data_IF_627414208560
#
_entry.id   IF_627414208560
#
_cell.length_a   1.000
_cell.length_b   1.000
_cell.length_c   1.000
_cell.angle_alpha   90.00
_cell.angle_beta   90.00
_cell.angle_gamma   90.00
#
_symmetry.space_group_name_H-M   'P 1'
#
loop_
_entity.id
_entity.type
_entity.pdbx_description
1 polymer ?
#
# COMPACT_ATOMS: atom_id res chain seq x y z
N UNK A 1 55.74 3.96 -35.78
CA UNK A 1 55.63 3.88 -34.39
C UNK A 1 54.31 4.55 -34.87
N UNK A 2 53.54 3.80 -33.93
CA UNK A 2 52.30 3.79 -33.68
C UNK A 2 51.70 4.99 -32.55
N UNK A 3 51.03 5.66 -32.33
CA UNK A 3 50.29 6.71 -31.17
C UNK A 3 49.29 6.36 -31.00
N UNK A 4 48.84 5.57 -30.17
CA UNK A 4 47.42 4.98 -29.61
C UNK A 4 46.79 5.92 -29.15
N UNK A 5 45.68 6.83 -29.75
CA UNK A 5 45.03 7.81 -28.95
C UNK A 5 44.32 7.03 -27.93
N UNK A 6 44.02 7.04 -26.46
CA UNK A 6 43.14 6.67 -25.75
C UNK A 6 41.92 7.18 -25.17
N UNK A 7 40.84 7.22 -25.72
CA UNK A 7 39.46 7.79 -25.72
C UNK A 7 38.81 7.61 -24.79
N UNK A 8 38.71 8.32 -23.37
CA UNK A 8 38.15 8.25 -22.10
C UNK A 8 36.34 8.06 -22.23
N UNK A 9 35.95 7.24 -22.63
CA UNK A 9 34.34 7.08 -22.17
C UNK A 9 33.92 7.15 -20.95
N UNK A 10 33.39 8.66 -20.96
CA UNK A 10 32.51 9.49 -19.47
C UNK A 10 31.27 8.45 -19.32
N UNK A 11 31.22 7.55 -18.53
CA UNK A 11 29.47 6.83 -18.17
C UNK A 11 29.03 7.60 -17.42
N UNK A 12 28.31 8.88 -17.84
CA UNK A 12 27.33 9.37 -17.21
C UNK A 12 25.99 8.43 -16.81
N UNK A 13 26.04 7.93 -15.69
CA UNK A 13 24.98 7.32 -15.03
C UNK A 13 23.71 8.45 -14.70
N UNK A 14 22.71 8.40 -15.75
CA UNK A 14 21.79 9.33 -15.80
C UNK A 14 20.98 8.96 -14.27
N UNK A 15 20.50 10.04 -13.25
CA UNK A 15 20.25 9.57 -11.83
C UNK A 15 18.23 9.71 -12.60
N UNK A 16 17.84 8.13 -12.46
CA UNK A 16 16.37 7.18 -12.21
C UNK A 16 15.89 8.90 -12.11
N UNK A 17 14.68 9.53 -13.02
CA UNK A 17 13.68 10.45 -12.06
C UNK A 17 13.10 9.42 -11.99
N UNK A 18 12.58 8.26 -11.04
CA UNK A 18 11.28 8.09 -10.77
C UNK A 18 10.42 8.97 -10.74
N UNK A 19 9.33 9.06 -11.61
CA UNK A 19 8.39 9.89 -12.12
C UNK A 19 7.35 9.68 -11.12
N UNK A 20 6.95 10.16 -9.96
CA UNK A 20 5.72 9.88 -8.95
C UNK A 20 5.02 10.44 -9.73
N UNK A 21 4.06 9.61 -10.17
CA UNK A 21 2.68 9.92 -10.68
C UNK A 21 1.83 10.47 -9.79
N UNK A 22 1.60 11.76 -10.97
CA UNK A 22 0.49 13.18 -9.97
C UNK A 22 -0.19 12.49 -9.40
N UNK A 23 -0.25 12.83 -7.72
CA UNK A 23 -1.41 12.28 -7.00
C UNK A 23 -1.72 13.87 -6.48
N UNK A 24 -1.38 14.92 -6.80
CA UNK A 24 -1.83 16.30 -6.58
C UNK A 24 -3.22 16.34 -6.26
N UNK A 25 -3.88 15.80 -6.95
CA UNK A 25 -5.34 16.13 -7.01
C UNK A 25 -6.03 15.77 -6.14
N UNK A 26 -5.06 14.73 -5.32
CA UNK A 26 -6.45 14.12 -4.34
C UNK A 26 -5.89 15.05 -3.09
N UNK A 27 -6.95 15.61 -2.27
CA UNK A 27 -6.45 16.48 -1.06
C UNK A 27 -6.31 15.37 -0.46
N UNK A 28 -5.37 16.66 0.72
CA UNK A 28 -5.47 16.03 2.51
C UNK A 28 -6.94 15.41 3.05
N UNK A 29 -6.79 15.04 3.57
CA UNK A 29 -8.07 14.43 4.38
C UNK A 29 -7.48 14.56 6.07
N UNK A 30 -7.86 15.49 7.21
CA UNK A 30 -7.52 15.85 8.40
C UNK A 30 -8.29 14.62 8.97
N UNK A 31 -6.84 14.00 10.03
CA UNK A 31 -6.97 13.09 10.28
C UNK A 31 -6.59 11.81 10.10
N UNK A 32 -6.20 11.60 8.89
CA UNK A 32 -5.56 10.90 7.83
C UNK A 32 -4.40 11.15 7.09
N UNK A 33 -3.14 10.25 6.73
CA UNK A 33 -2.28 10.19 6.30
C UNK A 33 -2.23 9.45 4.99
N UNK A 34 -1.97 10.59 3.97
CA UNK A 34 -2.05 10.33 2.36
C UNK A 34 -1.10 9.52 2.78
N UNK A 35 -0.94 8.19 2.02
CA UNK A 35 -0.23 7.32 1.08
C UNK A 35 -0.54 6.74 -0.12
N UNK A 36 0.69 6.81 -1.47
CA UNK A 36 0.42 7.03 -2.32
C UNK A 36 1.35 5.81 -3.24
N UNK A 37 0.99 4.81 -3.78
CA UNK A 37 1.27 3.58 -4.42
C UNK A 37 1.49 4.28 -5.75
N UNK A 38 2.76 4.23 -6.22
CA UNK A 38 3.08 3.69 -7.44
C UNK A 38 3.58 2.45 -8.17
N UNK A 39 2.89 1.83 -8.76
CA UNK A 39 3.12 0.87 -9.75
C UNK A 39 3.90 0.69 -10.43
N UNK A 40 5.37 -0.56 -10.50
CA UNK A 40 5.76 -0.73 -11.80
C UNK A 40 4.85 -0.83 -12.84
N UNK A 41 5.80 -1.02 -14.26
CA UNK A 41 5.14 -0.99 -15.61
C UNK A 41 5.34 -2.67 -16.01
N UNK A 42 4.25 -3.78 -16.25
CA UNK A 42 4.46 -4.87 -16.20
C UNK A 42 3.21 -5.02 -17.79
N UNK A 43 4.04 -6.44 -18.22
CA UNK A 43 3.39 -6.82 -19.00
C UNK A 43 1.93 -7.77 -19.27
N UNK A 44 1.18 -7.48 -19.70
CA UNK A 44 -0.40 -7.59 -19.76
C UNK A 44 -1.04 -7.67 -18.29
N UNK A 45 -0.09 -6.68 -17.26
CA UNK A 45 -0.65 -6.77 -15.85
C UNK A 45 -2.02 -6.70 -15.24
N UNK A 46 -3.09 -6.72 -16.05
CA UNK A 46 -4.41 -6.77 -15.61
C UNK A 46 -4.79 -8.51 -15.43
N UNK A 47 -4.41 -9.59 -16.02
CA UNK A 47 -4.20 -10.49 -16.00
C UNK A 47 -3.45 -11.44 -15.43
N UNK A 48 -1.79 -10.94 -14.99
CA UNK A 48 -0.80 -11.56 -14.47
C UNK A 48 -0.55 -10.77 -13.19
N UNK A 49 -0.87 -9.96 -12.43
CA UNK A 49 -0.75 -9.39 -11.31
C UNK A 49 -2.01 -8.99 -10.80
N UNK A 50 -1.98 -8.47 -9.20
CA UNK A 50 -2.73 -8.10 -8.61
C UNK A 50 -2.31 -7.17 -7.36
N UNK A 51 -3.28 -6.44 -6.23
CA UNK A 51 -2.33 -6.08 -5.35
C UNK A 51 -3.30 -6.17 -4.26
N UNK A 52 -2.24 -6.54 -3.34
CA UNK A 52 -3.41 -6.76 -1.46
C UNK A 52 -2.67 -5.45 -1.66
N UNK A 53 -3.65 -4.47 0.10
CA UNK A 53 -2.96 -3.59 0.69
C UNK A 53 -2.93 -4.42 1.92
N UNK A 54 -1.96 -4.05 2.63
CA UNK A 54 -1.90 -4.63 3.53
C UNK A 54 -1.28 -3.25 4.92
N UNK A 55 -2.34 -3.59 6.15
CA UNK A 55 -2.04 -2.49 6.90
C UNK A 55 -1.78 -3.01 8.33
N UNK A 56 -0.79 -1.85 9.36
CA UNK A 56 -0.88 -2.59 10.79
C UNK A 56 -0.71 -1.73 11.50
N UNK A 57 -0.78 -2.13 12.84
CA UNK A 57 -1.00 -1.54 13.70
C UNK A 57 -1.39 -1.90 15.42
N UNK A 58 -0.53 -0.84 16.09
CA UNK A 58 -0.28 -1.74 17.16
C UNK A 58 -1.30 -1.14 18.20
N UNK A 59 -2.02 -2.78 18.61
CA UNK A 59 -3.26 -2.44 19.70
C UNK A 59 -2.87 -3.12 20.93
N UNK A 60 -3.78 -2.88 21.96
CA UNK A 60 -4.11 -3.97 23.19
C UNK A 60 -4.45 -5.08 22.95
N UNK A 61 -4.15 -5.93 23.03
CA UNK A 61 -5.40 -7.15 22.58
C UNK A 61 -5.26 -8.49 23.74
N UNK A 62 -6.23 -9.51 24.23
CA UNK A 62 -5.91 -10.28 24.79
C UNK A 62 -5.59 -11.43 24.34
N UNK A 63 -6.07 -12.66 24.41
CA UNK A 63 -5.16 -14.25 23.93
C UNK A 63 -6.59 -14.09 22.71
N UNK A 64 -7.39 -13.85 22.27
CA UNK A 64 -8.27 -14.28 21.45
C UNK A 64 -7.94 -13.58 20.40
N UNK A 65 -7.80 -14.43 19.28
CA UNK A 65 -7.50 -14.32 17.94
C UNK A 65 -9.00 -13.21 17.33
N UNK A 66 -7.82 -12.09 16.67
CA UNK A 66 -8.17 -11.18 16.06
C UNK A 66 -7.59 -10.59 15.07
N UNK A 67 -8.10 -10.27 13.65
CA UNK A 67 -7.21 -9.45 12.70
C UNK A 67 -6.98 -7.98 13.25
N UNK A 68 -6.76 -7.20 12.65
CA UNK A 68 -6.82 -5.40 12.72
C UNK A 68 -7.71 -5.48 11.93
N UNK A 69 -9.48 -4.59 12.72
CA UNK A 69 -10.08 -4.22 12.35
C UNK A 69 -10.62 -3.12 11.82
N UNK A 70 -10.62 -2.97 10.14
CA UNK A 70 -10.71 -2.17 9.54
C UNK A 70 -11.61 -2.01 8.83
N UNK A 71 -12.41 -0.61 8.34
CA UNK A 71 -13.05 -0.29 6.93
C UNK A 71 -12.39 -0.57 6.20
N UNK A 72 -12.31 -0.72 4.83
CA UNK A 72 -11.58 -0.69 3.62
C UNK A 72 -12.57 0.02 2.80
N UNK A 73 -12.54 1.04 2.70
CA UNK A 73 -14.15 1.97 1.62
C UNK A 73 -13.55 2.21 0.17
N UNK A 74 -13.91 1.93 -0.46
CA UNK A 74 -13.23 2.70 -2.40
C UNK A 74 -14.17 3.87 -2.56
N UNK A 75 -13.66 5.09 -2.43
CA UNK A 75 -14.45 6.19 -2.94
C UNK A 75 -14.27 7.06 -4.41
N UNK A 76 -15.09 7.43 -4.71
CA UNK A 76 -15.14 8.52 -6.27
C UNK A 76 -14.22 9.70 -5.67
N UNK A 77 -13.15 10.12 -6.38
CA UNK A 77 -13.05 11.65 -6.69
C UNK A 77 -13.62 12.50 -7.70
N UNK A 78 -14.38 13.07 -7.62
CA UNK A 78 -15.89 13.88 -8.16
C UNK A 78 -14.71 14.44 -9.32
N UNK A 79 -15.58 14.31 -10.13
CA UNK A 79 -14.86 15.23 -11.35
C UNK A 79 -13.50 14.32 -12.18
N UNK A 80 -12.86 13.76 -11.69
CA UNK A 80 -11.89 13.12 -12.46
C UNK A 80 -12.38 11.36 -13.11
N UNK A 81 -13.07 10.51 -11.87
CA UNK A 81 -13.31 9.11 -12.67
C UNK A 81 -12.09 8.55 -11.84
N UNK A 82 -11.64 8.96 -11.49
CA UNK A 82 -10.47 8.13 -10.48
C UNK A 82 -10.91 7.92 -9.27
N UNK A 83 -10.63 6.93 -8.48
CA UNK A 83 -11.08 6.31 -7.02
C UNK A 83 -9.85 5.96 -6.31
N UNK A 84 -9.94 6.52 -5.30
CA UNK A 84 -8.79 6.16 -3.97
C UNK A 84 -9.49 5.37 -2.73
N UNK A 85 -8.80 5.16 -1.90
CA UNK A 85 -9.42 3.95 -0.40
C UNK A 85 -9.24 5.05 0.80
N UNK A 86 -10.14 4.43 1.68
CA UNK A 86 -10.22 5.23 3.12
C UNK A 86 -10.30 3.91 3.99
N UNK A 87 -8.99 4.16 4.87
CA UNK A 87 -9.02 2.76 5.58
C UNK A 87 -9.04 3.68 7.41
N UNK A 88 -10.16 3.01 8.03
CA UNK A 88 -10.38 3.33 9.33
C UNK A 88 -10.82 2.40 10.07
N UNK A 89 -9.62 2.25 11.69
CA UNK A 89 -10.31 1.52 12.12
C UNK A 89 -12.04 0.73 12.65
N UNK A 90 -12.42 -0.39 12.85
CA UNK A 90 -13.83 -0.77 13.24
C UNK A 90 -13.52 -0.90 14.79
N UNK A 91 -14.95 -0.28 15.25
CA UNK A 91 -15.35 -0.44 16.53
C UNK A 91 -15.99 -1.43 16.90
N UNK A 92 -16.19 -2.20 16.51
CA UNK A 92 -17.46 -3.40 16.39
C UNK A 92 -17.01 -4.48 15.33
N UNK A 93 -15.81 -5.33 16.15
CA UNK A 93 -14.98 -6.82 15.50
C UNK A 93 -15.41 -8.07 15.89
N UNK A 94 -15.79 -9.03 15.47
CA UNK A 94 -15.32 -10.41 15.44
C UNK A 94 -13.85 -10.56 16.32
N UNK A 95 -13.86 -11.36 17.46
CA UNK A 95 -13.13 -12.20 18.30
C UNK A 95 -13.48 -13.16 18.98
N UNK A 96 -12.40 -14.26 19.44
CA UNK A 96 -13.14 -15.66 19.67
C UNK A 96 -13.22 -15.18 21.18
N UNK A 97 -14.08 -16.10 22.39
CA UNK A 97 -14.31 -16.44 23.33
C UNK A 97 -13.66 -16.97 24.70
N UNK A 98 -12.36 -16.86 24.20
CA UNK A 98 -11.64 -17.84 24.93
C UNK A 98 -11.21 -17.20 26.28
N UNK A 99 -10.71 -18.12 27.48
CA UNK A 99 -10.81 -17.85 28.89
C UNK A 99 -9.13 -17.11 28.33
N UNK A 100 -9.12 -15.90 28.96
CA UNK A 100 -7.63 -15.58 28.73
C UNK A 100 -7.12 -14.71 30.71
N UNK A 101 -5.79 -15.62 30.82
CA UNK A 101 -5.56 -15.53 32.41
C UNK A 101 -4.64 -14.62 32.28
N UNK A 102 -4.22 -13.90 30.96
CA UNK A 102 -3.34 -12.60 31.09
C UNK A 102 -3.65 -11.69 30.95
N UNK A 103 -2.95 -10.33 31.15
CA UNK A 103 -3.99 -9.31 30.84
C UNK A 103 -3.62 -9.49 29.28
N UNK A 104 -4.63 -8.19 29.05
CA UNK A 104 -4.25 -7.95 27.28
C UNK A 104 -2.91 -6.69 27.18
N UNK A 105 -1.83 -6.67 26.08
CA UNK A 105 -0.48 -6.18 25.83
C UNK A 105 -0.94 -5.69 24.27
N UNK A 106 0.32 -5.29 24.16
CA UNK A 106 0.49 -4.59 22.65
C UNK A 106 0.67 -5.17 22.08
N UNK A 107 0.23 -5.70 20.93
CA UNK A 107 0.62 -6.50 19.68
C UNK A 107 0.20 -5.43 18.44
N UNK A 108 0.82 -6.15 17.38
CA UNK A 108 1.08 -5.93 15.97
C UNK A 108 -0.27 -6.46 15.19
N UNK A 109 -0.84 -6.09 14.95
CA UNK A 109 -2.26 -6.74 14.26
C UNK A 109 -2.75 -6.40 12.70
N UNK A 110 -2.50 -7.08 12.05
CA UNK A 110 -2.48 -7.05 10.27
C UNK A 110 -3.73 -6.94 9.87
N UNK A 111 -4.30 -5.95 8.85
CA UNK A 111 -5.40 -6.32 8.07
C UNK A 111 -4.65 -6.41 6.57
N UNK A 112 -5.54 -7.55 5.47
CA UNK A 112 -5.27 -7.86 4.27
C UNK A 112 -6.75 -7.57 3.64
N UNK A 113 -6.39 -6.48 2.77
CA UNK A 113 -7.28 -6.57 1.87
C UNK A 113 -7.57 -7.51 1.00
N UNK A 114 -8.90 -7.43 0.19
CA UNK A 114 -8.91 -8.30 -1.20
C UNK A 114 -8.23 -7.84 -2.25
N UNK A 115 -7.96 -8.27 -3.38
CA UNK A 115 -7.02 -8.78 -4.50
C UNK A 115 -7.42 -7.59 -5.27
N UNK A 116 -6.63 -6.20 -4.87
CA UNK A 116 -7.29 -5.28 -6.29
C UNK A 116 -6.45 -5.75 -7.05
N UNK A 117 -6.88 -4.60 -8.48
CA UNK A 117 -6.73 -4.93 -10.08
C UNK A 117 -5.31 -3.98 -9.55
N UNK A 118 -4.22 -4.78 -10.45
CA UNK A 118 -3.33 -4.14 -10.68
C UNK A 118 -3.25 -2.82 -12.33
N UNK A 119 -2.87 -1.92 -11.84
CA UNK A 119 -3.04 -0.76 -12.71
C UNK A 119 -1.67 0.27 -12.48
N UNK A 120 -0.02 0.00 -13.76
CA UNK A 120 0.82 0.76 -13.47
C UNK A 120 0.51 2.11 -13.41
N UNK A 121 -0.70 2.52 -14.77
CA UNK A 121 -1.11 4.03 -15.00
C UNK A 121 -1.35 5.17 -14.26
N UNK A 122 -2.11 4.63 -13.08
CA UNK A 122 -2.79 5.27 -12.05
C UNK A 122 -2.12 4.81 -11.19
N UNK A 123 -1.61 5.95 -9.74
CA UNK A 123 -1.30 5.74 -8.33
C UNK A 123 -2.32 5.31 -7.75
N UNK A 124 -1.95 4.25 -6.78
CA UNK A 124 -3.08 3.65 -5.83
C UNK A 124 -2.87 4.89 -4.70
N UNK A 125 -3.91 5.26 -4.49
CA UNK A 125 -4.22 6.63 -3.19
C UNK A 125 -4.73 5.85 -1.99
N UNK A 126 -4.44 5.72 -0.43
CA UNK A 126 -4.88 5.36 0.25
C UNK A 126 -4.94 6.59 1.86
N UNK A 127 -5.57 6.75 2.01
CA UNK A 127 -5.72 7.43 3.17
C UNK A 127 -6.22 6.66 4.51
N UNK A 128 -5.24 6.14 4.91
CA UNK A 128 -5.34 5.47 7.09
C UNK A 128 -5.42 6.73 7.51
N UNK A 129 -5.80 6.00 9.15
CA UNK A 129 -5.27 7.16 10.27
C UNK A 129 -4.23 7.17 10.65
N UNK A 130 -3.99 7.87 11.26
CA UNK A 130 -1.98 8.05 11.55
C UNK A 130 -1.40 7.34 12.53
N UNK A 131 -1.97 6.61 12.85
CA UNK A 131 -1.68 5.46 13.94
C UNK A 131 -1.92 4.14 12.79
N UNK A 132 -1.74 3.81 11.34
CA UNK A 132 -1.98 2.68 10.83
C UNK A 132 -0.77 2.61 9.70
N UNK A 133 -0.03 1.89 9.89
CA UNK A 133 0.93 1.45 8.43
C UNK A 133 0.31 1.06 7.72
N UNK A 134 0.58 1.40 6.21
CA UNK A 134 0.32 1.14 4.90
C UNK A 134 1.03 0.64 4.21
N UNK A 135 1.30 -0.92 3.92
CA UNK A 135 2.02 -1.92 3.02
C UNK A 135 1.19 -2.57 1.62
N UNK A 136 2.22 -3.34 1.05
CA UNK A 136 0.96 -3.38 -0.34
C UNK A 136 2.45 -5.25 -0.36
N UNK A 137 1.07 -5.75 -1.33
CA UNK A 137 2.05 -7.09 -1.72
C UNK A 137 1.46 -7.37 -3.20
N UNK A 138 1.87 -7.81 -4.42
CA UNK A 138 1.76 -7.78 -5.57
C UNK A 138 1.89 -9.81 -5.57
N UNK A 139 0.76 -9.98 -6.07
CA UNK A 139 0.38 -11.38 -6.43
C UNK A 139 0.54 -11.72 -7.65
N UNK A 140 0.98 -12.87 -8.71
CA UNK A 140 0.65 -13.68 -9.30
C UNK A 140 0.14 -14.96 -9.51
N UNK A 141 -0.70 -15.06 -10.31
CA UNK A 141 -1.11 -16.35 -10.19
C UNK A 141 -0.16 -17.45 -10.31
N UNK A 142 -0.61 -18.66 -10.02
CA UNK A 142 0.61 -19.94 -9.80
C UNK A 142 0.28 -20.34 -11.53
N UNK A 143 1.70 -20.72 -11.85
CA UNK A 143 1.89 -21.05 -13.12
C UNK A 143 1.92 -22.19 -13.40
#
# INVERSE_FOLDING_TARGET
MKKTLLTAVLLFSAPHVMASGNADMFPEMPGFTKHVIQLDEVDNESQTRRVQIIADSVMKVDCNIKALPMDFERRSLEGWGYSYYVMKKQTNYASTMMACEKEAADTNLQFHSDLLRYNSKLPLVIYAEDDVDVDYSVWAPMQ
#
